data_IF_195053749798
#
_entry.id   IF_195053749798
#
_cell.length_a   1.000
_cell.length_b   1.000
_cell.length_c   1.000
_cell.angle_alpha   90.00
_cell.angle_beta   90.00
_cell.angle_gamma   90.00
#
_symmetry.space_group_name_H-M   'P 1'
#
loop_
_entity.id
_entity.type
_entity.pdbx_description
1 polymer ?
#
# COMPACT_ATOMS: atom_id res chain seq x y z
N UNK A 1 9.11 -29.18 1.97
CA UNK A 1 9.14 -28.44 1.12
C UNK A 1 10.46 -27.64 0.83
N UNK A 2 10.76 -27.43 -0.38
CA UNK A 2 11.83 -26.42 -0.42
C UNK A 2 11.70 -24.77 0.01
N UNK A 3 12.38 -23.93 0.99
CA UNK A 3 12.17 -23.19 1.36
C UNK A 3 12.17 -22.05 -0.18
N UNK A 4 11.47 -21.30 -0.15
CA UNK A 4 11.61 -20.36 -1.16
C UNK A 4 11.93 -19.27 -1.27
N UNK A 5 13.71 -19.24 -1.81
CA UNK A 5 14.55 -17.26 -1.64
C UNK A 5 13.88 -16.67 -2.54
N UNK A 6 13.83 -15.60 -1.81
CA UNK A 6 13.85 -14.07 -2.44
C UNK A 6 15.19 -13.37 -2.79
N UNK A 7 15.01 -12.72 -4.02
CA UNK A 7 15.91 -11.61 -4.01
C UNK A 7 15.49 -10.20 -4.50
N UNK A 8 15.90 -9.00 -3.17
CA UNK A 8 14.92 -8.06 -3.24
C UNK A 8 15.90 -6.87 -3.42
N UNK A 9 15.42 -6.21 -4.48
CA UNK A 9 15.95 -4.84 -4.96
C UNK A 9 14.59 -3.72 -4.85
N UNK A 10 14.93 -2.87 -3.90
CA UNK A 10 13.83 -1.93 -3.50
C UNK A 10 14.58 -0.52 -3.32
N UNK A 11 14.01 0.62 -4.03
CA UNK A 11 14.73 1.74 -4.41
C UNK A 11 13.82 2.87 -4.12
N UNK A 12 13.87 4.02 -3.14
CA UNK A 12 12.90 5.43 -3.46
C UNK A 12 13.87 6.21 -4.12
N UNK A 13 13.87 6.95 -4.43
CA UNK A 13 13.86 8.29 -5.12
C UNK A 13 13.62 9.87 -4.88
N UNK A 14 14.02 10.68 -3.83
CA UNK A 14 13.23 11.72 -3.75
C UNK A 14 13.19 12.35 -5.67
N UNK A 15 11.94 13.01 -6.27
CA UNK A 15 11.86 13.31 -6.88
C UNK A 15 12.83 15.16 -6.73
N UNK A 16 13.41 15.53 -7.87
CA UNK A 16 14.09 16.81 -8.24
C UNK A 16 13.28 17.65 -7.97
N UNK A 17 11.73 17.86 -8.11
CA UNK A 17 11.03 19.12 -7.45
C UNK A 17 10.78 19.06 -5.84
N UNK A 18 11.17 17.99 -5.46
CA UNK A 18 10.91 17.91 -3.70
C UNK A 18 12.49 18.76 -2.98
N UNK A 19 13.48 17.95 -4.14
CA UNK A 19 15.16 18.33 -3.58
C UNK A 19 15.07 19.70 -3.41
N UNK A 20 14.39 20.40 -4.73
CA UNK A 20 14.89 22.29 -4.71
C UNK A 20 14.23 22.44 -3.68
N UNK A 21 12.90 22.54 -2.78
CA UNK A 21 12.13 22.43 -2.18
C UNK A 21 12.31 22.57 -0.47
N UNK A 22 13.84 21.70 -0.71
CA UNK A 22 13.65 20.89 0.54
C UNK A 22 12.65 19.90 1.36
N UNK A 23 12.02 19.57 0.05
CA UNK A 23 10.79 18.36 0.79
C UNK A 23 10.80 16.66 0.74
N UNK A 24 10.22 16.46 1.74
CA UNK A 24 10.53 15.11 1.81
C UNK A 24 9.82 14.36 0.53
N UNK A 25 10.35 13.07 0.57
CA UNK A 25 9.45 12.43 -0.69
C UNK A 25 8.56 11.62 -0.05
N UNK A 26 6.74 11.93 -0.56
CA UNK A 26 5.91 11.25 -0.42
C UNK A 26 5.48 10.05 -0.23
N UNK A 27 6.62 9.20 -1.20
CA UNK A 27 6.21 8.07 -1.38
C UNK A 27 7.11 7.26 -0.28
N UNK A 28 6.50 6.30 -0.03
CA UNK A 28 6.54 5.30 1.15
C UNK A 28 6.50 3.97 0.40
N UNK A 29 7.72 2.59 0.81
CA UNK A 29 7.60 1.77 0.35
C UNK A 29 8.45 0.40 1.66
N UNK A 30 7.82 -0.73 1.16
CA UNK A 30 8.21 -1.25 2.58
C UNK A 30 8.28 -3.01 2.25
N UNK A 31 8.86 -4.05 2.20
CA UNK A 31 8.75 -5.03 1.77
C UNK A 31 9.37 -6.15 3.86
N UNK A 32 8.21 -6.90 3.53
CA UNK A 32 8.64 -7.98 4.81
C UNK A 32 8.62 -9.44 4.52
N UNK A 33 9.83 -10.32 4.76
CA UNK A 33 9.98 -11.84 4.64
C UNK A 33 8.50 -12.24 5.94
N UNK A 34 7.95 -12.93 5.60
CA UNK A 34 7.55 -14.07 6.64
C UNK A 34 7.21 -15.40 6.03
N UNK A 35 7.27 -16.51 6.91
CA UNK A 35 6.76 -17.72 6.74
C UNK A 35 6.62 -18.22 5.45
N UNK A 36 7.15 -18.67 5.07
CA UNK A 36 7.25 -19.39 3.33
C UNK A 36 6.27 -18.08 2.33
N UNK A 37 6.95 -16.98 2.46
CA UNK A 37 6.35 -15.64 1.75
C UNK A 37 6.84 -14.30 1.85
N UNK A 38 6.55 -13.70 1.42
CA UNK A 38 7.04 -12.17 0.61
C UNK A 38 5.52 -11.52 0.85
N UNK A 39 6.04 -9.90 1.71
CA UNK A 39 4.97 -9.14 1.81
C UNK A 39 5.65 -7.87 1.08
N UNK A 40 5.30 -7.33 0.07
CA UNK A 40 5.58 -5.68 -0.92
C UNK A 40 4.71 -4.81 -1.10
N UNK A 41 5.44 -3.85 -0.36
CA UNK A 41 4.32 -2.72 -0.63
C UNK A 41 4.48 -1.15 -1.07
N UNK A 42 3.92 -0.55 -1.82
CA UNK A 42 4.03 0.85 -2.21
C UNK A 42 3.05 1.47 -2.20
N UNK A 43 3.09 3.22 -2.27
CA UNK A 43 2.49 3.73 -2.08
C UNK A 43 2.86 5.44 -2.50
N UNK A 44 2.19 5.94 -2.83
CA UNK A 44 2.82 7.05 -3.11
C UNK A 44 1.27 8.48 -3.12
N UNK A 45 1.78 9.41 -2.05
CA UNK A 45 1.16 10.35 -1.29
C UNK A 45 0.81 11.30 -2.15
N UNK A 46 0.02 12.08 -2.09
CA UNK A 46 -0.71 12.81 -2.96
C UNK A 46 0.41 14.27 -2.74
N UNK A 47 0.16 14.92 -4.06
CA UNK A 47 1.04 16.09 -4.15
C UNK A 47 0.42 17.06 -3.66
N UNK A 48 0.95 18.72 -3.22
CA UNK A 48 -0.13 19.66 -3.36
C UNK A 48 0.22 19.82 -1.75
N UNK A 49 -0.06 21.31 -1.58
CA UNK A 49 -0.26 22.00 -0.49
C UNK A 49 -1.47 21.75 0.83
N UNK A 50 -2.38 21.22 0.22
CA UNK A 50 -3.41 20.09 0.91
C UNK A 50 -3.27 19.36 1.54
N UNK A 51 -1.73 18.54 1.31
CA UNK A 51 -2.02 16.88 1.92
C UNK A 51 -0.66 16.83 2.31
N UNK A 52 -0.72 17.60 3.11
CA UNK A 52 0.56 18.34 4.64
C UNK A 52 0.90 17.09 4.47
N UNK A 53 0.58 16.05 5.03
CA UNK A 53 0.87 14.73 5.82
C UNK A 53 1.00 13.49 5.15
N UNK A 54 0.55 13.56 3.13
CA UNK A 54 -0.01 12.62 2.72
C UNK A 54 1.97 11.10 2.60
N UNK A 55 2.91 11.79 3.17
CA UNK A 55 4.06 11.07 3.63
C UNK A 55 3.66 9.64 4.44
N UNK A 56 3.20 10.38 5.96
CA UNK A 56 2.61 10.34 6.81
C UNK A 56 1.31 8.83 6.25
N UNK A 57 0.29 9.38 5.50
CA UNK A 57 -0.38 8.51 5.13
C UNK A 57 -0.27 7.04 3.90
N UNK A 58 1.09 7.74 3.05
CA UNK A 58 1.53 6.63 2.08
C UNK A 58 2.44 5.73 3.30
N UNK A 59 2.91 5.81 4.71
CA UNK A 59 3.66 4.81 5.66
C UNK A 59 2.37 4.36 5.55
N UNK A 60 1.52 4.93 6.34
CA UNK A 60 0.20 4.04 7.13
C UNK A 60 -0.53 3.36 6.15
N UNK A 61 -0.64 3.26 5.15
CA UNK A 61 -1.22 2.79 4.24
C UNK A 61 -0.38 1.12 3.52
N UNK A 62 1.14 1.64 3.90
CA UNK A 62 2.08 0.20 3.87
C UNK A 62 1.85 -0.51 4.88
N UNK A 63 1.69 0.26 6.21
CA UNK A 63 1.87 -0.48 7.29
C UNK A 63 0.59 -1.07 7.49
N UNK A 64 -0.28 -0.73 6.97
CA UNK A 64 -1.85 -1.65 7.25
C UNK A 64 -1.94 -2.26 6.78
N UNK A 65 -1.35 -2.42 5.18
CA UNK A 65 -1.62 -3.33 4.76
C UNK A 65 -0.92 -4.62 4.61
N UNK A 66 0.65 -4.57 5.20
CA UNK A 66 1.15 -5.40 5.95
C UNK A 66 1.04 -6.41 6.79
N UNK A 67 0.43 -5.81 7.96
CA UNK A 67 -0.30 -5.61 9.03
C UNK A 67 -1.99 -6.85 8.84
N UNK A 68 -2.34 -6.58 7.63
CA UNK A 68 -3.68 -7.41 7.55
C UNK A 68 -3.50 -8.65 6.36
N UNK A 69 -1.99 -8.64 5.19
CA UNK A 69 -2.17 -9.48 4.66
C UNK A 69 -0.84 -10.66 5.50
N UNK A 70 -0.35 -10.19 6.83
CA UNK A 70 0.25 -10.93 7.65
C UNK A 70 -0.77 -11.76 8.34
N UNK A 71 -2.21 -11.21 8.80
CA UNK A 71 -2.72 -11.78 9.71
C UNK A 71 -3.72 -12.74 8.98
N UNK A 72 -3.58 -12.85 7.35
CA UNK A 72 -4.13 -13.79 6.39
C UNK A 72 -3.29 -14.90 5.58
N UNK A 73 -1.62 -14.66 6.18
CA UNK A 73 -0.35 -15.30 5.05
C UNK A 73 -0.83 -16.75 5.52
N UNK A 74 -1.80 -17.28 6.42
CA UNK A 74 -1.96 -18.87 6.45
C UNK A 74 -3.22 -18.66 6.09
N UNK A 75 -4.07 -18.66 5.77
CA UNK A 75 -4.71 -18.82 5.33
C UNK A 75 -5.35 -19.48 4.05
N UNK A 76 -6.16 -20.56 3.11
CA UNK A 76 -6.20 -21.38 2.32
C UNK A 76 -6.40 -20.43 1.40
N UNK A 77 -5.80 -20.80 0.06
CA UNK A 77 -6.45 -20.08 -1.01
C UNK A 77 -7.94 -19.54 -1.35
N UNK A 78 -8.30 -20.65 -1.36
CA UNK A 78 -10.05 -20.88 -1.83
C UNK A 78 -10.87 -19.81 -0.59
N UNK A 79 -10.30 -19.69 0.44
CA UNK A 79 -11.15 -18.98 1.54
C UNK A 79 -10.61 -17.33 1.60
N UNK A 80 -9.29 -17.05 0.67
CA UNK A 80 -8.55 -15.66 0.45
C UNK A 80 -9.45 -15.08 -0.77
N UNK A 81 -9.99 -16.24 -1.71
CA UNK A 81 -10.62 -15.82 -2.68
C UNK A 81 -11.97 -14.95 -2.51
N UNK A 82 -12.32 -15.86 -1.72
CA UNK A 82 -13.99 -15.32 -1.24
C UNK A 82 -13.68 -13.75 -0.44
N UNK A 83 -13.01 -13.73 0.82
CA UNK A 83 -12.72 -12.94 1.36
C UNK A 83 -12.28 -11.83 0.56
N UNK A 84 -11.61 -11.60 -0.85
CA UNK A 84 -11.25 -11.00 -1.66
C UNK A 84 -12.22 -10.47 -2.29
N UNK A 85 -13.03 -11.30 -2.73
CA UNK A 85 -14.68 -10.88 -3.53
C UNK A 85 -15.45 -10.42 -2.72
N UNK A 86 -15.74 -10.71 -1.57
CA UNK A 86 -16.28 -9.84 -0.71
C UNK A 86 -15.90 -8.48 0.21
N UNK A 87 -14.59 -8.16 -0.57
CA UNK A 87 -13.93 -6.56 -0.30
C UNK A 87 -13.31 -6.68 1.20
N UNK A 88 -13.40 -7.77 1.99
CA UNK A 88 -13.13 -8.31 3.48
C UNK A 88 -11.98 -7.54 3.88
N UNK A 89 -10.84 -8.02 2.99
CA UNK A 89 -9.27 -8.19 3.44
C UNK A 89 -9.36 -6.21 2.73
N UNK A 90 -9.89 -6.06 2.02
CA UNK A 90 -9.89 -4.21 1.60
C UNK A 90 -10.19 -3.35 2.39
N UNK A 91 -11.49 -4.06 2.61
CA UNK A 91 -11.56 -2.33 4.27
C UNK A 91 -10.92 -3.03 5.20
N UNK A 92 -10.44 -3.91 5.82
CA UNK A 92 -9.54 -4.22 6.89
C UNK A 92 -8.71 -3.35 6.86
N UNK A 93 -7.92 -3.28 5.56
CA UNK A 93 -6.88 -2.38 5.45
C UNK A 93 -7.13 -0.71 5.49
N UNK A 94 -8.12 -1.02 4.97
CA UNK A 94 -8.96 0.99 4.95
C UNK A 94 -9.12 1.30 6.81
N UNK A 95 -9.81 -0.18 7.11
CA UNK A 95 -10.03 0.79 8.83
C UNK A 95 -8.87 0.75 9.54
N UNK A 96 -7.92 -0.28 9.43
CA UNK A 96 -6.63 0.21 9.85
C UNK A 96 -5.50 1.32 9.57
N UNK A 97 -5.61 1.71 8.06
CA UNK A 97 -5.10 2.92 7.91
C UNK A 97 -6.21 4.12 9.06
N UNK A 98 -7.09 4.05 8.90
CA UNK A 98 -7.74 4.96 9.18
C UNK A 98 -7.31 5.55 10.98
N UNK A 99 -7.75 4.18 11.36
CA UNK A 99 -7.26 4.16 13.37
C UNK A 99 -6.09 4.80 12.77
N UNK A 100 -4.79 4.36 11.82
CA UNK A 100 -3.21 4.55 12.29
C UNK A 100 -3.43 6.47 12.15
N UNK A 101 -3.71 7.08 10.84
CA UNK A 101 -4.21 8.19 10.49
C UNK A 101 -4.67 8.78 11.76
N UNK A 102 -6.02 8.17 12.45
CA UNK A 102 -6.99 8.98 13.65
C UNK A 102 -5.68 9.34 15.01
N UNK A 103 -4.92 8.12 15.02
CA UNK A 103 -3.87 8.52 15.96
C UNK A 103 -2.74 9.42 16.18
N UNK A 104 -2.47 9.49 14.88
CA UNK A 104 -1.38 10.35 14.46
C UNK A 104 -1.83 12.22 14.37
N UNK A 105 -3.25 12.04 13.67
CA UNK A 105 -4.01 13.53 13.90
C UNK A 105 -4.20 13.65 15.32
N UNK A 106 -4.85 12.66 16.33
CA UNK A 106 -5.12 13.02 17.94
C UNK A 106 -3.65 13.49 18.88
N UNK A 107 -2.66 12.72 18.83
CA UNK A 107 -1.00 13.06 19.04
C UNK A 107 -0.36 14.45 18.43
N UNK A 108 -0.29 14.59 17.07
CA UNK A 108 0.06 15.48 16.53
C UNK A 108 -0.67 17.00 16.07
N UNK A 109 -1.60 17.40 16.01
CA UNK A 109 -2.83 18.34 15.32
C UNK A 109 -3.11 18.94 16.79
N UNK A 110 -3.38 20.37 16.93
CA UNK A 110 -3.95 20.88 17.57
C UNK A 110 -5.26 20.61 17.80
N UNK A 111 -5.94 20.85 19.02
CA UNK A 111 -7.60 21.28 19.06
C UNK A 111 -8.66 21.76 18.14
N UNK A 112 -7.45 22.18 17.54
CA UNK A 112 -8.44 23.73 16.23
C UNK A 112 -8.44 23.15 15.03
N UNK A 113 -7.70 22.26 14.78
CA UNK A 113 -7.92 21.33 13.35
C UNK A 113 -8.93 20.12 13.70
N UNK A 114 -9.92 20.23 12.47
CA UNK A 114 -11.09 19.30 11.94
C UNK A 114 -10.32 18.03 11.73
N UNK A 115 -10.50 16.59 12.51
CA UNK A 115 -10.50 15.68 11.94
C UNK A 115 -10.14 15.50 9.88
N UNK A 116 -9.54 15.53 9.50
CA UNK A 116 -9.23 15.59 7.87
C UNK A 116 -8.56 14.61 7.20
N UNK A 117 -8.84 13.08 6.78
CA UNK A 117 -8.12 12.20 6.64
C UNK A 117 -7.34 12.61 5.14
N UNK A 118 -8.45 13.35 4.21
CA UNK A 118 -8.04 13.56 2.67
C UNK A 118 -6.16 14.12 2.88
N UNK A 119 -5.95 15.21 4.04
CA UNK A 119 -4.56 15.36 4.18
C UNK A 119 -3.56 14.36 4.40
N UNK A 120 -3.92 13.00 4.57
CA UNK A 120 -3.13 12.20 4.35
C UNK A 120 -3.22 11.48 3.57
N UNK A 121 -3.88 11.78 2.02
CA UNK A 121 -4.34 10.75 1.14
C UNK A 121 -3.32 10.33 0.30
N UNK A 122 -3.41 9.20 -0.01
CA UNK A 122 -2.14 7.79 -0.83
C UNK A 122 -2.92 7.38 -1.73
N UNK A 123 -2.18 6.54 -3.06
CA UNK A 123 -2.46 5.47 -3.48
C UNK A 123 -1.86 4.32 -2.08
N UNK A 124 -2.17 2.79 -2.95
CA UNK A 124 -1.61 1.88 -2.50
C UNK A 124 -1.45 0.39 -3.57
N UNK A 125 -0.36 0.05 -3.72
CA UNK A 125 -0.29 -1.28 -4.29
C UNK A 125 0.28 -2.01 -3.28
N UNK A 126 -0.01 -3.46 -3.09
CA UNK A 126 0.22 -4.43 -2.21
C UNK A 126 0.54 -5.85 -2.64
N UNK A 127 1.31 -6.68 -2.84
CA UNK A 127 1.55 -7.78 -2.92
C UNK A 127 2.04 -8.80 -1.95
N UNK A 128 1.07 -9.72 -1.67
CA UNK A 128 1.56 -11.09 -0.62
C UNK A 128 1.95 -12.31 -1.64
N UNK A 129 2.83 -12.69 -1.89
CA UNK A 129 3.80 -13.55 -2.73
C UNK A 129 3.73 -14.82 -1.18
N UNK A 130 3.26 -16.28 -1.41
CA UNK A 130 2.94 -17.45 -0.77
C UNK A 130 3.56 -18.53 -1.78
N UNK A 131 3.86 -19.65 -1.19
CA UNK A 131 4.49 -20.89 -2.21
C UNK A 131 3.65 -21.25 -2.97
N UNK A 132 2.58 -21.06 -3.22
CA UNK A 132 1.80 -21.45 -4.45
C UNK A 132 0.32 -20.14 -4.74
N UNK A 133 0.43 -19.26 -4.61
CA UNK A 133 -0.59 -18.15 -5.18
C UNK A 133 0.50 -16.22 -4.75
N UNK A 134 -0.12 -15.55 -5.28
CA UNK A 134 0.03 -14.03 -5.82
C UNK A 134 -0.82 -13.42 -5.54
N UNK A 135 -1.39 -12.67 -4.39
CA UNK A 135 -2.25 -11.73 -4.06
C UNK A 135 -1.91 -10.75 -4.18
N UNK A 136 -2.61 -9.77 -5.51
CA UNK A 136 -2.50 -8.39 -5.36
C UNK A 136 -3.70 -7.61 -5.21
N UNK A 137 -3.21 -5.91 -4.79
CA UNK A 137 -4.32 -5.34 -4.52
C UNK A 137 -3.65 -4.30 -4.77
N UNK A 138 -4.59 -3.01 -5.21
CA UNK A 138 -4.52 -1.91 -5.80
C UNK A 138 -5.42 -0.91 -5.59
N UNK A 139 -4.90 0.35 -5.19
CA UNK A 139 -5.45 1.66 -4.85
C UNK A 139 -4.78 2.98 -5.87
N UNK A 140 -5.31 3.48 -6.38
CA UNK A 140 -5.45 4.44 -6.94
C UNK A 140 -4.07 3.94 -8.56
N UNK A 141 -3.55 4.57 -8.80
CA UNK A 141 -2.62 4.56 -10.10
C UNK A 141 -1.48 3.51 -9.87
N UNK A 142 -0.61 3.64 -10.64
CA UNK A 142 0.59 2.48 -10.60
C UNK A 142 0.02 1.12 -11.34
N UNK A 143 1.25 0.20 -11.63
CA UNK A 143 0.83 -0.92 -11.74
C UNK A 143 2.01 -2.25 -10.99
N UNK A 144 1.36 -3.43 -10.97
CA UNK A 144 2.00 -4.79 -10.39
C UNK A 144 2.16 -5.59 -11.78
N UNK A 145 3.76 -5.86 -12.27
CA UNK A 145 3.93 -6.85 -13.32
C UNK A 145 4.79 -7.99 -12.44
N UNK A 146 4.11 -8.95 -13.18
CA UNK A 146 4.67 -10.24 -13.05
C UNK A 146 5.69 -10.69 -14.38
N UNK A 147 6.77 -11.05 -14.04
CA UNK A 147 7.55 -11.82 -15.47
C UNK A 147 7.51 -13.22 -14.74
N UNK A 148 7.30 -14.01 -15.74
CA UNK A 148 7.44 -15.16 -15.61
C UNK A 148 8.30 -15.90 -17.05
N UNK A 149 9.28 -16.50 -16.92
CA UNK A 149 10.11 -16.54 -18.06
C UNK A 149 10.35 -15.26 -18.97
N UNK A 150 10.28 -15.40 -20.32
CA UNK A 150 10.24 -14.23 -21.44
C UNK A 150 8.43 -13.38 -21.29
N UNK A 151 7.91 -13.78 -20.51
CA UNK A 151 6.45 -13.64 -20.89
C UNK A 151 6.36 -11.92 -19.51
N UNK A 152 5.78 -10.97 -19.99
CA UNK A 152 5.54 -10.37 -18.82
C UNK A 152 4.05 -9.63 -18.45
N UNK A 153 2.96 -10.18 -17.65
CA UNK A 153 2.20 -10.00 -17.40
C UNK A 153 1.83 -8.92 -16.75
N UNK A 154 0.57 -7.96 -16.89
CA UNK A 154 0.02 -6.69 -16.03
C UNK A 154 -0.97 -7.73 -15.17
N UNK A 155 -0.64 -7.47 -13.74
CA UNK A 155 -1.54 -8.47 -12.58
C UNK A 155 -3.13 -8.16 -13.01
N UNK A 156 -3.19 -6.63 -13.15
CA UNK A 156 -4.39 -5.70 -12.67
C UNK A 156 -4.60 -4.85 -13.50
N UNK A 157 -5.89 -4.37 -14.22
CA UNK A 157 -6.91 -4.21 -15.48
C UNK A 157 -6.32 -2.34 -14.93
N UNK A 158 -5.96 -1.65 -15.71
CA UNK A 158 -6.00 -0.19 -15.73
C UNK A 158 -7.61 0.22 -15.22
N UNK A 159 -7.78 1.19 -14.29
CA UNK A 159 -9.15 1.71 -14.37
C UNK A 159 -9.53 2.89 -15.60
N UNK A 160 -10.02 3.15 -16.50
CA UNK A 160 -10.63 3.60 -17.14
C UNK A 160 -10.78 5.30 -16.83
N UNK A 161 -10.77 5.50 -15.71
CA UNK A 161 -11.30 6.85 -15.15
C UNK A 161 -9.72 7.67 -14.89
N UNK A 162 -10.02 8.91 -14.93
CA UNK A 162 -9.21 9.87 -14.60
C UNK A 162 -9.13 10.45 -13.68
N UNK A 163 -10.06 9.88 -12.30
CA UNK A 163 -9.91 9.64 -10.87
C UNK A 163 -9.16 9.13 -10.41
N UNK A 164 -8.28 9.32 -9.74
CA UNK A 164 -7.35 8.77 -8.65
C UNK A 164 -7.99 8.46 -7.79
N UNK A 165 -8.54 6.94 -6.98
CA UNK A 165 -8.61 6.47 -5.94
C UNK A 165 -7.63 6.78 -4.89
N UNK A 166 -8.28 7.01 -3.61
CA UNK A 166 -7.27 7.02 -2.41
C UNK A 166 -7.42 6.86 -1.29
N UNK A 167 -6.72 6.38 -0.39
CA UNK A 167 -7.19 5.34 1.00
C UNK A 167 -8.29 6.76 1.81
N UNK A 168 -8.07 8.22 1.69
CA UNK A 168 -9.32 8.86 2.45
C UNK A 168 -10.29 8.95 1.98
N UNK A 169 -10.88 8.23 0.49
CA UNK A 169 -11.76 7.81 0.06
C UNK A 169 -12.81 6.42 0.85
#
# INVERSE_FOLDING_TARGET
GDKMDFYILEKSVTGYKNLIKNKQSQDYLKVEKISNGLICTIADGHSGDYFINSYKGAKFACEAAIEIFKKYANTEIDKIEVLMKKKVIQKEICDKWKLLVGNDMRENMSKAYKYDYFKYGTTLLAVLIKDNYILCLKLGDGDILLKKNQEVIKVLPNYKKNIVDCMAE
#
